data_IF_338559356859
#
_entry.id   IF_338559356859
#
_cell.length_a   1.000
_cell.length_b   1.000
_cell.length_c   1.000
_cell.angle_alpha   90.00
_cell.angle_beta   90.00
_cell.angle_gamma   90.00
#
_symmetry.space_group_name_H-M   'P 1'
#
loop_
_entity.id
_entity.type
_entity.pdbx_description
1 polymer ?
#
# COMPACT_ATOMS: atom_id res chain seq x y z
N UNK A 1 14.49 0.57 2.94
CA UNK A 1 15.67 0.70 1.83
C UNK A 1 16.78 0.53 3.02
N UNK A 2 17.64 1.06 3.57
CA UNK A 2 18.42 1.13 4.78
C UNK A 2 18.58 -0.29 5.40
N UNK A 3 17.32 -0.24 6.70
CA UNK A 3 17.50 -1.86 7.24
C UNK A 3 17.88 -2.92 6.81
N UNK A 4 17.53 -2.80 5.22
CA UNK A 4 17.52 -4.51 4.48
C UNK A 4 18.74 -4.14 3.82
N UNK A 5 19.14 -2.78 3.83
CA UNK A 5 20.43 -3.07 2.03
C UNK A 5 19.13 -3.03 0.93
N UNK A 6 18.31 -2.90 0.91
CA UNK A 6 17.27 -2.96 -0.40
C UNK A 6 17.30 -1.33 -1.34
N UNK A 7 17.63 -1.74 -2.61
CA UNK A 7 16.58 -1.16 -3.52
C UNK A 7 15.40 -1.00 -3.55
N UNK A 8 14.42 -0.45 -3.63
CA UNK A 8 13.15 -0.25 -3.69
C UNK A 8 12.57 0.52 -5.05
N UNK A 9 12.43 -0.35 -6.03
CA UNK A 9 11.37 0.87 -6.71
C UNK A 9 9.73 0.86 -7.04
N UNK A 10 8.97 1.59 -7.36
CA UNK A 10 7.79 2.57 -6.68
C UNK A 10 7.38 2.75 -8.47
N UNK A 11 6.21 2.15 -8.56
CA UNK A 11 5.85 2.49 -9.76
C UNK A 11 3.99 3.52 -9.65
N UNK A 12 3.52 4.15 -9.36
CA UNK A 12 2.55 5.05 -9.38
C UNK A 12 1.66 5.09 -10.44
N UNK A 13 0.05 4.58 -10.93
CA UNK A 13 -0.77 4.57 -11.74
C UNK A 13 -1.18 6.67 -11.12
N UNK A 14 -1.02 7.18 -12.73
CA UNK A 14 -1.78 8.57 -12.19
C UNK A 14 -3.00 8.76 -11.06
N UNK A 15 -3.28 9.92 -11.25
CA UNK A 15 -4.64 10.69 -10.30
C UNK A 15 -6.18 9.69 -11.59
N UNK A 16 -7.18 9.37 -10.94
CA UNK A 16 -8.15 8.81 -11.48
C UNK A 16 -7.93 7.25 -12.38
N UNK A 17 -6.86 6.09 -12.18
CA UNK A 17 -6.45 5.31 -12.51
C UNK A 17 -6.79 3.91 -11.53
N UNK A 18 -6.71 4.44 -10.86
CA UNK A 18 -7.41 3.18 -9.56
C UNK A 18 -7.48 1.88 -10.44
N UNK A 19 -8.53 1.50 -11.29
CA UNK A 19 -9.23 0.56 -12.14
C UNK A 19 -8.04 -0.48 -12.43
N UNK A 20 -6.82 0.53 -13.20
CA UNK A 20 -5.67 -0.73 -13.34
C UNK A 20 -5.01 -1.42 -12.62
N UNK A 21 -5.15 -0.97 -11.50
CA UNK A 21 -3.93 -1.66 -10.11
C UNK A 21 -4.92 -3.00 -9.68
N UNK A 22 -4.20 -3.85 -9.77
CA UNK A 22 -4.63 -4.97 -9.79
C UNK A 22 -4.99 -5.58 -8.26
N UNK A 23 -5.04 -4.96 -7.42
CA UNK A 23 -5.40 -4.60 -6.11
C UNK A 23 -6.67 -4.61 -6.27
N UNK A 24 -7.47 -3.78 -7.18
CA UNK A 24 -8.89 -3.08 -6.74
C UNK A 24 -10.12 -4.58 -7.41
N UNK A 25 -9.17 -5.56 -7.71
CA UNK A 25 -10.31 -6.85 -8.28
C UNK A 25 -10.09 -7.87 -7.06
N UNK A 26 -9.17 -7.85 -6.10
CA UNK A 26 -9.32 -8.41 -4.95
C UNK A 26 -10.20 -7.34 -3.70
N UNK A 27 -9.91 -6.31 -3.69
CA UNK A 27 -10.98 -5.46 -2.66
C UNK A 27 -12.75 -5.58 -3.69
N UNK A 28 -12.72 -5.59 -4.80
CA UNK A 28 -14.28 -6.47 -4.94
C UNK A 28 -14.57 -7.68 -4.90
N UNK A 29 -13.89 -8.66 -4.63
CA UNK A 29 -13.80 -9.99 -3.96
C UNK A 29 -14.46 -9.36 -2.36
N UNK A 30 -13.57 -8.96 -1.76
CA UNK A 30 -13.75 -8.70 -0.48
C UNK A 30 -14.83 -8.04 -0.40
N UNK A 31 -15.64 -7.10 -0.97
CA UNK A 31 -16.44 -6.62 -0.90
C UNK A 31 -17.94 -7.50 -1.35
N UNK A 32 -18.14 -7.90 -2.06
CA UNK A 32 -18.74 -9.14 -2.74
C UNK A 32 -18.68 -10.22 -1.16
N UNK A 33 -17.41 -10.69 -0.78
CA UNK A 33 -18.19 -11.65 0.38
C UNK A 33 -18.22 -11.23 1.48
N UNK A 34 -18.61 -10.01 2.62
CA UNK A 34 -18.90 -9.79 3.17
C UNK A 34 -20.31 -8.71 3.14
N UNK A 35 -20.61 -8.69 1.88
CA UNK A 35 -22.00 -7.82 1.37
C UNK A 35 -23.19 -8.42 1.84
N UNK A 36 -23.86 -7.53 3.04
CA UNK A 36 -24.99 -7.94 3.88
C UNK A 36 -24.64 -8.98 5.18
N UNK A 37 -23.03 -8.56 5.51
CA UNK A 37 -22.84 -8.76 6.41
C UNK A 37 -22.24 -8.00 7.67
N UNK A 38 -22.23 -8.38 8.91
CA UNK A 38 -22.51 -6.83 9.90
C UNK A 38 -21.04 -7.01 10.53
N UNK A 39 -20.26 -5.94 9.97
CA UNK A 39 -18.76 -5.64 10.77
C UNK A 39 -18.50 -5.30 11.52
N UNK A 40 -19.13 -6.03 13.03
CA UNK A 40 -18.82 -5.11 14.13
C UNK A 40 -17.64 -5.43 14.88
N UNK A 41 -17.25 -6.46 14.60
CA UNK A 41 -15.69 -7.05 15.34
C UNK A 41 -14.10 -7.06 14.39
N UNK A 42 -13.23 -6.87 15.29
CA UNK A 42 -12.08 -6.83 14.46
C UNK A 42 -12.23 -8.79 13.78
N UNK A 43 -12.71 -9.41 14.51
CA UNK A 43 -12.73 -11.12 14.26
C UNK A 43 -13.70 -11.28 13.12
N UNK A 44 -14.61 -10.96 12.96
CA UNK A 44 -15.50 -10.93 12.43
C UNK A 44 -14.42 -10.34 10.99
N UNK A 45 -14.41 -9.49 10.75
CA UNK A 45 -13.37 -8.68 9.26
C UNK A 45 -11.95 -9.98 9.23
N UNK A 46 -11.42 -10.47 10.41
CA UNK A 46 -10.60 -11.10 9.88
C UNK A 46 -10.85 -12.39 9.37
N UNK A 47 -11.73 -12.98 9.95
CA UNK A 47 -12.52 -14.25 9.44
C UNK A 47 -12.96 -14.19 8.25
N UNK A 48 -13.60 -13.13 7.15
CA UNK A 48 -13.67 -12.80 5.85
C UNK A 48 -12.27 -12.59 5.57
N UNK A 49 -11.41 -11.70 5.61
CA UNK A 49 -10.10 -11.70 5.09
C UNK A 49 -9.33 -13.03 4.64
N UNK A 50 -9.24 -14.25 5.84
CA UNK A 50 -8.45 -15.07 6.20
C UNK A 50 -9.07 -16.14 5.37
N UNK A 51 -10.22 -16.09 4.75
CA UNK A 51 -11.14 -16.78 4.22
C UNK A 51 -10.76 -16.43 2.81
N UNK A 52 -10.92 -15.13 2.40
CA UNK A 52 -10.57 -14.76 0.91
C UNK A 52 -9.88 -15.35 0.04
N UNK A 53 -10.24 -15.89 -1.17
CA UNK A 53 -9.22 -16.51 -2.52
C UNK A 53 -9.74 -15.71 -3.37
N UNK A 54 -8.28 -15.85 -4.49
CA UNK A 54 -8.33 -15.09 -5.26
C UNK A 54 -7.42 -15.57 -6.31
N UNK A 55 -8.21 -16.35 -7.49
CA UNK A 55 -7.45 -17.10 -8.63
C UNK A 55 -6.78 -18.00 -7.83
N UNK A 56 -7.71 -18.82 -6.84
CA UNK A 56 -7.41 -20.39 -6.47
C UNK A 56 -5.91 -19.94 -5.17
N UNK A 57 -5.45 -18.77 -5.03
CA UNK A 57 -4.83 -18.48 -4.06
C UNK A 57 -5.30 -17.96 -2.87
N UNK A 58 -5.57 -18.46 -1.57
CA UNK A 58 -5.80 -18.03 -0.24
C UNK A 58 -4.85 -16.83 0.26
N UNK A 59 -5.89 -15.63 0.94
CA UNK A 59 -4.98 -14.78 1.19
C UNK A 59 -4.29 -14.96 2.55
N UNK A 60 -3.28 -14.24 2.35
CA UNK A 60 -2.55 -13.97 4.02
C UNK A 60 -2.94 -12.95 4.59
N UNK A 61 -3.40 -13.00 6.17
CA UNK A 61 -4.06 -12.10 6.25
C UNK A 61 -3.46 -12.15 7.81
N UNK A 62 -3.05 -10.53 8.22
CA UNK A 62 -2.18 -10.12 9.96
C UNK A 62 -3.22 -9.24 9.73
N UNK A 63 -3.22 -8.96 11.47
CA UNK A 63 -3.80 -7.65 12.05
C UNK A 63 -2.41 -7.28 12.85
N UNK A 64 -2.41 -5.55 12.24
CA UNK A 64 -1.53 -4.87 13.08
C UNK A 64 -1.70 -3.99 13.50
N UNK A 65 -1.65 -3.98 14.67
CA UNK A 65 -2.15 -3.18 15.70
C UNK A 65 -1.10 -2.22 16.03
N UNK A 66 -0.79 -0.73 14.82
CA UNK A 66 0.13 0.08 14.94
C UNK A 66 -0.56 1.25 15.89
N UNK A 67 -0.93 1.81 16.46
CA UNK A 67 -0.91 3.32 16.42
C UNK A 67 0.19 4.23 15.62
N UNK A 68 -0.47 4.81 14.28
CA UNK A 68 -0.02 5.51 13.29
C UNK A 68 0.08 7.07 14.35
N UNK A 69 1.09 7.86 14.52
CA UNK A 69 0.57 9.21 14.85
C UNK A 69 0.09 10.26 13.82
N UNK A 70 -0.64 10.92 13.95
CA UNK A 70 -1.51 11.49 13.17
C UNK A 70 -0.39 13.28 13.23
N UNK A 71 -0.75 13.78 12.01
CA UNK A 71 -0.35 15.38 12.47
C UNK A 71 1.23 15.43 11.99
N UNK A 72 2.16 14.55 12.02
CA UNK A 72 3.40 14.55 11.80
C UNK A 72 3.43 15.55 10.35
N UNK A 73 4.19 16.53 10.89
CA UNK A 73 4.65 17.36 9.72
C UNK A 73 6.29 17.47 9.55
N UNK A 74 6.82 16.93 8.26
CA UNK A 74 8.28 17.42 8.09
C UNK A 74 8.73 18.71 7.70
N UNK A 75 9.62 19.04 7.70
CA UNK A 75 10.12 20.82 7.23
C UNK A 75 10.42 20.12 5.96
N UNK A 76 10.05 21.18 4.99
CA UNK A 76 10.22 21.51 3.98
C UNK A 76 11.83 21.06 3.83
N UNK A 77 12.41 21.74 4.00
CA UNK A 77 13.81 21.64 3.56
C UNK A 77 14.77 20.39 3.84
N UNK A 78 13.97 19.52 4.95
CA UNK A 78 14.18 18.41 5.59
C UNK A 78 14.06 17.44 5.06
N UNK A 79 12.52 17.16 4.34
CA UNK A 79 12.23 16.68 3.17
C UNK A 79 12.88 16.33 2.07
N UNK A 80 13.32 17.84 1.45
CA UNK A 80 14.37 17.71 0.25
C UNK A 80 15.41 17.41 0.52
N UNK A 81 16.23 17.13 1.56
CA UNK A 81 17.38 16.92 1.49
C UNK A 81 17.18 14.96 1.64
N UNK A 82 15.99 14.22 2.37
CA UNK A 82 15.97 13.16 1.94
C UNK A 82 15.47 12.53 0.53
N UNK A 83 14.74 13.56 0.07
CA UNK A 83 14.87 13.37 -1.65
C UNK A 83 15.63 13.40 -2.48
N UNK A 84 16.56 14.11 -2.46
CA UNK A 84 17.87 14.59 -2.99
C UNK A 84 18.75 13.32 -2.70
N UNK A 85 19.03 12.36 -1.69
CA UNK A 85 19.98 11.51 -0.75
C UNK A 85 19.39 10.20 -1.06
N UNK A 86 18.18 10.30 -1.45
CA UNK A 86 18.05 8.70 -1.24
C UNK A 86 16.89 8.31 -2.56
N UNK A 87 16.32 9.33 -3.18
CA UNK A 87 15.23 9.52 -4.21
C UNK A 87 15.89 9.94 -5.51
N UNK A 88 15.42 8.53 -6.51
CA UNK A 88 15.87 8.48 -7.54
C UNK A 88 14.52 8.67 -8.69
N UNK A 89 14.95 9.67 -9.55
CA UNK A 89 13.03 9.46 -10.65
C UNK A 89 13.83 9.42 -12.06
N UNK A 90 12.91 8.52 -12.65
CA UNK A 90 12.87 7.60 -13.74
C UNK A 90 13.03 8.91 -14.62
N UNK A 91 13.29 9.12 -15.84
CA UNK A 91 13.33 10.55 -16.49
C UNK A 91 12.31 10.25 -17.71
N UNK A 92 11.44 9.68 -18.07
CA UNK A 92 10.32 8.51 -18.75
C UNK A 92 8.85 9.47 -17.83
N UNK A 93 9.16 8.30 -16.74
CA UNK A 93 7.56 8.59 -16.12
C UNK A 93 8.13 9.21 -14.66
N UNK A 94 9.22 10.33 -14.46
CA UNK A 94 9.42 11.32 -13.41
C UNK A 94 8.52 11.36 -12.13
N UNK A 95 7.37 11.77 -12.40
CA UNK A 95 6.40 12.13 -11.27
C UNK A 95 5.46 10.67 -10.78
N UNK A 96 5.76 9.66 -11.70
CA UNK A 96 4.95 8.46 -11.12
C UNK A 96 6.16 7.21 -11.10
N UNK A 97 7.32 7.47 -10.71
CA UNK A 97 8.13 6.64 -10.90
C UNK A 97 9.11 7.01 -9.74
N UNK A 98 9.93 6.07 -8.71
CA UNK A 98 10.37 6.68 -7.78
C UNK A 98 11.25 5.66 -7.69
N UNK A 99 12.52 5.53 -6.96
CA UNK A 99 13.75 4.41 -6.52
C UNK A 99 14.20 5.22 -5.34
N UNK A 100 13.86 4.46 -4.60
CA UNK A 100 14.07 4.78 -3.15
C UNK A 100 15.74 3.48 -2.51
N UNK A 101 17.12 4.12 -2.44
CA UNK A 101 17.92 3.63 -2.12
C UNK A 101 18.41 3.70 -0.72
N UNK A 102 18.84 2.26 -0.07
CA UNK A 102 19.60 2.17 0.80
C UNK A 102 19.95 3.24 1.75
#
# INVERSE_FOLDING_TARGET
AKKYNIKIELVYYPPYHSKYNPVERLWARVENNWNGFLLETVEICLNFMRNLTWKGVKSVTKLKEVKYQKGLTIDKKEMKKLEDEYIIRTESIKKWSVIITP
#
